data_IF_290992775339
#
_entry.id   IF_290992775339
#
_cell.length_a   1.000
_cell.length_b   1.000
_cell.length_c   1.000
_cell.angle_alpha   90.00
_cell.angle_beta   90.00
_cell.angle_gamma   90.00
#
_symmetry.space_group_name_H-M   'P 1'
#
loop_
_entity.id
_entity.type
_entity.pdbx_description
1 polymer ?
#
# COMPACT_ATOMS: atom_id res chain seq x y z
N UNK A 1 37.94 66.46 6.78
CA UNK A 1 38.18 64.97 6.45
C UNK A 1 38.01 64.06 8.14
N UNK A 2 36.81 63.15 7.86
CA UNK A 2 36.59 62.08 8.90
C UNK A 2 36.57 60.85 8.62
N UNK A 3 37.45 60.44 9.22
CA UNK A 3 37.88 58.57 8.60
C UNK A 3 37.10 58.21 9.53
N UNK A 4 36.06 57.21 8.78
CA UNK A 4 35.24 56.30 8.66
C UNK A 4 36.45 54.99 9.50
N UNK A 5 36.32 54.59 10.42
CA UNK A 5 36.93 53.12 10.80
C UNK A 5 36.49 52.30 11.07
N UNK A 6 35.88 51.21 9.63
CA UNK A 6 35.16 50.17 9.68
C UNK A 6 35.88 49.22 10.24
N UNK A 7 34.81 48.98 11.48
CA UNK A 7 35.64 47.74 12.58
C UNK A 7 35.61 46.51 11.57
N UNK A 8 36.81 45.80 11.46
CA UNK A 8 36.82 44.40 10.73
C UNK A 8 36.06 43.48 11.99
N UNK A 9 34.94 42.86 11.53
CA UNK A 9 34.80 41.80 12.53
C UNK A 9 35.63 40.59 12.22
N UNK A 10 36.11 40.40 13.21
CA UNK A 10 36.48 38.79 13.63
C UNK A 10 36.03 37.22 13.39
N UNK A 11 35.94 37.30 12.41
CA UNK A 11 35.42 35.52 11.71
C UNK A 11 35.92 34.48 13.15
N UNK A 12 35.65 34.23 14.01
CA UNK A 12 35.73 33.06 15.05
C UNK A 12 35.53 31.97 13.99
N UNK A 13 36.47 30.72 14.05
CA UNK A 13 36.26 29.40 13.57
C UNK A 13 35.87 28.68 14.75
N UNK A 14 35.37 27.53 14.40
CA UNK A 14 35.00 26.29 14.70
C UNK A 14 36.01 25.31 15.22
N UNK A 15 36.12 25.17 16.24
CA UNK A 15 37.09 23.76 16.56
C UNK A 15 36.59 22.75 16.00
N UNK A 16 37.70 21.72 16.20
CA UNK A 16 37.42 20.43 15.40
C UNK A 16 36.86 19.76 16.60
N UNK A 17 37.00 19.90 18.29
CA UNK A 17 36.41 18.84 18.75
C UNK A 17 35.11 19.74 19.33
N UNK A 18 34.47 20.83 18.48
CA UNK A 18 32.83 20.79 18.49
C UNK A 18 32.31 20.06 17.83
N UNK A 19 33.24 20.17 16.08
CA UNK A 19 32.87 19.11 15.66
C UNK A 19 32.54 17.46 15.66
N UNK A 20 33.33 17.04 16.15
CA UNK A 20 33.57 15.71 16.49
C UNK A 20 32.21 15.21 17.47
N UNK A 21 32.10 16.29 18.32
CA UNK A 21 31.04 16.14 19.35
C UNK A 21 29.85 15.96 18.56
N UNK A 22 29.23 17.13 18.01
CA UNK A 22 28.31 16.47 17.39
C UNK A 22 28.31 15.58 16.33
N UNK A 23 28.90 15.63 15.82
CA UNK A 23 29.22 14.21 14.80
C UNK A 23 28.64 12.64 15.62
N UNK A 24 29.37 12.96 16.90
CA UNK A 24 28.83 11.75 17.55
C UNK A 24 27.63 11.85 17.88
N UNK A 25 27.03 12.54 18.41
CA UNK A 25 25.45 13.15 19.05
C UNK A 25 25.00 12.24 17.90
N UNK A 26 24.73 12.98 16.43
CA UNK A 26 24.19 12.97 15.00
C UNK A 26 24.10 11.19 14.75
N UNK A 27 25.31 10.55 15.44
CA UNK A 27 25.63 9.38 14.81
C UNK A 27 24.59 8.32 16.03
N UNK A 28 24.74 8.68 17.19
CA UNK A 28 23.71 8.09 17.93
C UNK A 28 22.24 8.14 18.22
N UNK A 29 21.79 9.49 17.40
CA UNK A 29 20.51 9.75 17.31
C UNK A 29 20.16 9.00 15.54
N UNK A 30 20.92 9.17 14.26
CA UNK A 30 20.82 7.91 13.40
C UNK A 30 20.83 6.71 13.45
N UNK A 31 22.03 5.99 14.14
CA UNK A 31 21.71 4.59 14.82
C UNK A 31 19.94 4.04 14.91
N UNK A 32 19.43 4.78 15.66
CA UNK A 32 18.28 4.57 16.07
C UNK A 32 16.75 5.20 14.94
N UNK A 33 17.36 6.36 14.98
CA UNK A 33 16.42 7.11 13.99
C UNK A 33 15.77 6.15 12.57
N UNK A 34 17.29 6.09 11.94
CA UNK A 34 16.35 5.11 10.64
C UNK A 34 15.82 3.62 10.46
N UNK A 35 16.04 2.95 11.64
CA UNK A 35 15.88 1.61 11.34
C UNK A 35 14.25 1.90 11.39
N UNK A 36 14.02 2.99 12.10
CA UNK A 36 12.48 3.30 12.73
C UNK A 36 11.46 4.11 11.69
N UNK A 37 12.31 4.77 11.38
CA UNK A 37 11.70 5.16 10.13
C UNK A 37 11.49 4.47 8.76
N UNK A 38 12.12 3.58 8.35
CA UNK A 38 11.99 2.92 7.64
C UNK A 38 10.82 1.68 7.89
N UNK A 39 10.86 1.27 9.19
CA UNK A 39 9.59 0.43 9.48
C UNK A 39 8.28 1.14 9.63
N UNK A 40 8.34 2.26 9.94
CA UNK A 40 7.09 3.34 9.81
C UNK A 40 6.21 3.35 8.34
N UNK A 41 7.75 3.61 7.22
CA UNK A 41 7.30 3.46 6.07
C UNK A 41 6.58 2.33 5.59
N UNK A 42 7.22 1.25 5.98
CA UNK A 42 6.95 -0.01 5.20
C UNK A 42 5.08 -0.52 5.81
N UNK A 43 5.14 -0.37 7.40
CA UNK A 43 3.84 -0.53 8.08
C UNK A 43 2.65 0.77 7.38
N UNK A 44 3.44 1.97 7.26
CA UNK A 44 2.19 3.06 6.57
C UNK A 44 2.13 2.26 4.93
N UNK A 45 3.07 1.99 4.21
CA UNK A 45 2.33 1.34 2.90
C UNK A 45 1.83 -0.08 2.99
N UNK A 46 1.39 -0.90 3.97
CA UNK A 46 0.98 -2.38 4.55
C UNK A 46 -0.65 -1.28 4.59
N UNK A 47 -1.15 -0.13 6.04
CA UNK A 47 -1.75 0.52 6.15
C UNK A 47 -3.02 0.99 4.79
N UNK A 48 -1.87 1.61 3.55
CA UNK A 48 -2.23 1.80 2.50
C UNK A 48 -3.23 0.80 1.64
N UNK A 49 -2.13 -0.07 1.28
CA UNK A 49 -2.99 -1.89 1.31
C UNK A 49 -4.07 -2.25 1.42
N UNK A 50 -4.42 -2.03 2.90
CA UNK A 50 -5.57 -2.78 3.32
C UNK A 50 -6.73 -1.32 3.07
N UNK A 51 -6.75 -0.39 3.10
CA UNK A 51 -7.64 0.77 2.58
C UNK A 51 -8.09 0.20 1.04
N UNK A 52 -6.76 0.42 0.29
CA UNK A 52 -7.11 -0.13 -0.87
C UNK A 52 -7.92 -1.49 -1.42
N UNK A 53 -7.52 -2.73 -0.81
CA UNK A 53 -8.29 -3.76 -0.36
C UNK A 53 -10.04 -3.67 -0.74
N UNK A 54 -9.87 -2.81 0.54
CA UNK A 54 -11.62 -2.72 0.79
C UNK A 54 -11.85 -2.08 -0.26
N UNK A 55 -11.47 -0.87 -1.31
CA UNK A 55 -12.13 -0.03 -1.60
C UNK A 55 -12.24 -0.95 -3.32
N UNK A 56 -11.52 -2.15 -3.51
CA UNK A 56 -11.65 -3.20 -4.02
C UNK A 56 -12.88 -4.07 -4.29
N UNK A 57 -12.92 -4.55 -3.26
CA UNK A 57 -13.90 -5.27 -2.60
C UNK A 57 -15.44 -4.57 -2.31
N UNK A 58 -15.20 -3.50 -2.19
CA UNK A 58 -16.71 -2.31 -2.72
C UNK A 58 -17.12 -1.71 -4.10
N UNK A 59 -16.05 -1.84 -4.76
CA UNK A 59 -16.22 -1.89 -5.65
C UNK A 59 -17.22 -3.33 -7.17
N UNK A 60 -16.59 -4.22 -6.05
CA UNK A 60 -16.98 -5.78 -6.97
C UNK A 60 -18.33 -5.61 -5.97
N UNK A 61 -18.56 -5.08 -4.53
CA UNK A 61 -20.01 -5.43 -4.14
C UNK A 61 -20.86 -4.64 -4.39
N UNK A 62 -20.57 -3.47 -5.42
CA UNK A 62 -21.36 -2.48 -6.00
C UNK A 62 -22.07 -3.51 -7.67
N UNK A 63 -21.18 -4.14 -8.27
CA UNK A 63 -21.67 -5.02 -9.21
C UNK A 63 -22.74 -6.25 -8.58
N UNK A 64 -22.25 -6.65 -7.71
CA UNK A 64 -23.09 -7.20 -6.95
C UNK A 64 -24.57 -6.61 -6.53
N UNK A 65 -24.78 -6.00 -5.93
CA UNK A 65 -25.71 -4.66 -5.67
C UNK A 65 -26.47 -4.67 -6.68
N UNK A 66 -26.42 -4.14 -7.42
CA UNK A 66 -26.72 -3.63 -9.08
C UNK A 66 -27.30 -4.70 -10.08
N UNK A 67 -26.96 -5.96 -10.02
CA UNK A 67 -26.80 -7.14 -10.58
C UNK A 67 -27.88 -8.45 -9.74
N UNK A 68 -27.84 -8.31 -8.48
CA UNK A 68 -28.47 -9.46 -7.99
C UNK A 68 -28.00 -10.53 -7.78
N UNK A 69 -26.16 -10.43 -8.43
CA UNK A 69 -25.32 -11.82 -8.85
C UNK A 69 -24.34 -11.27 -8.96
N UNK A 70 -23.31 -11.92 -9.09
CA UNK A 70 -22.01 -11.84 -9.76
C UNK A 70 -22.12 -12.06 -11.43
N UNK A 71 -21.90 -10.97 -12.09
CA UNK A 71 -21.92 -11.26 -13.88
C UNK A 71 -21.44 -12.58 -14.24
N UNK A 72 -21.90 -13.27 -15.27
CA UNK A 72 -21.49 -14.43 -15.69
C UNK A 72 -20.93 -15.78 -14.73
N UNK A 73 -21.30 -15.66 -13.62
CA UNK A 73 -21.01 -16.54 -12.31
C UNK A 73 -19.80 -16.15 -11.97
N UNK A 74 -19.19 -15.79 -12.27
CA UNK A 74 -17.81 -15.51 -12.21
C UNK A 74 -17.00 -14.18 -12.30
N UNK A 75 -16.21 -13.31 -11.63
CA UNK A 75 -15.68 -12.12 -12.21
C UNK A 75 -14.11 -11.88 -11.63
N UNK A 76 -13.62 -11.97 -12.76
CA UNK A 76 -12.24 -11.75 -12.70
C UNK A 76 -11.09 -10.38 -12.97
N UNK A 77 -10.67 -9.88 -12.27
CA UNK A 77 -9.89 -8.59 -12.34
C UNK A 77 -8.79 -9.09 -11.73
N UNK A 78 -7.91 -9.37 -13.05
CA UNK A 78 -6.42 -9.66 -13.11
C UNK A 78 -5.68 -9.03 -12.23
N UNK A 79 -3.88 -9.16 -12.16
CA UNK A 79 -2.89 -8.30 -11.78
C UNK A 79 -2.36 -6.81 -11.83
N UNK A 80 -3.42 -5.79 -11.37
CA UNK A 80 -3.26 -4.37 -11.79
C UNK A 80 -2.87 -3.65 -9.86
N UNK A 81 -1.19 -2.93 -10.43
CA UNK A 81 -0.51 -2.92 -11.77
C UNK A 81 -0.09 -4.19 -11.69
N UNK A 82 0.55 -4.38 -13.16
CA UNK A 82 0.64 -5.99 -13.54
C UNK A 82 2.14 -6.34 -12.64
N UNK A 83 1.75 -7.86 -12.43
CA UNK A 83 3.00 -8.63 -11.66
C UNK A 83 3.95 -8.44 -12.69
N UNK A 84 5.13 -9.15 -12.01
CA UNK A 84 5.59 -9.11 -10.97
C UNK A 84 5.76 -7.63 -10.09
N UNK A 85 5.12 -7.36 -8.46
CA UNK A 85 5.15 -5.88 -7.91
C UNK A 85 6.91 -5.50 -8.08
N UNK A 86 7.15 -4.12 -8.19
CA UNK A 86 8.20 -3.16 -8.07
C UNK A 86 8.57 -2.51 -6.59
N UNK A 87 9.39 -2.18 -5.85
CA UNK A 87 9.87 -1.07 -5.22
C UNK A 87 9.58 0.38 -5.82
N UNK A 88 8.42 0.69 -5.95
CA UNK A 88 7.95 1.69 -6.14
C UNK A 88 6.31 2.05 -6.46
N UNK A 89 5.86 3.11 -6.56
CA UNK A 89 4.02 3.02 -6.77
C UNK A 89 4.00 2.64 -8.70
N UNK A 90 3.17 2.44 -8.81
CA UNK A 90 2.37 1.70 -10.37
C UNK A 90 0.93 2.53 -10.23
N UNK A 91 0.36 2.90 -11.68
CA UNK A 91 -0.66 2.81 -11.90
C UNK A 91 -1.92 1.95 -12.19
N UNK A 92 -2.60 2.08 -11.63
CA UNK A 92 -3.80 0.97 -12.25
C UNK A 92 -4.31 1.26 -13.40
N UNK A 93 -4.37 0.29 -14.10
CA UNK A 93 -5.26 0.34 -15.62
C UNK A 93 -6.31 -0.32 -15.63
N UNK A 94 -7.84 0.90 -15.07
CA UNK A 94 -8.81 0.44 -14.69
C UNK A 94 -9.41 0.09 -16.49
N UNK A 95 -8.94 0.02 -17.52
CA UNK A 95 -9.01 -0.41 -18.97
C UNK A 95 -9.36 -1.83 -18.84
N UNK A 96 -8.38 -2.44 -18.17
CA UNK A 96 -7.87 -3.96 -17.82
C UNK A 96 -9.16 -4.36 -17.83
N UNK A 97 -9.25 -5.95 -18.43
CA UNK A 97 -10.38 -6.75 -18.12
C UNK A 97 -10.73 -6.90 -16.27
N UNK A 98 -12.17 -6.93 -16.20
CA UNK A 98 -12.29 -6.91 -14.85
C UNK A 98 -12.63 -5.23 -13.86
N UNK A 99 -11.34 -5.29 -14.22
CA UNK A 99 -11.16 -3.43 -13.13
C UNK A 99 -11.90 -2.36 -14.36
N UNK A 100 -12.20 -2.57 -15.23
CA UNK A 100 -13.65 -1.60 -15.93
C UNK A 100 -14.53 -1.75 -15.46
N UNK A 101 -15.27 -3.32 -14.48
CA UNK A 101 -16.28 -3.40 -13.90
C UNK A 101 -16.31 -3.28 -13.08
N UNK A 102 -15.16 -3.20 -12.13
CA UNK A 102 -14.89 -2.87 -10.56
C UNK A 102 -15.24 -1.28 -10.50
N UNK A 103 -14.50 -0.98 -11.14
CA UNK A 103 -14.72 0.80 -11.29
C UNK A 103 -14.87 1.38 -12.71
N UNK A 104 -16.19 1.86 -12.68
CA UNK A 104 -16.23 2.92 -14.34
C UNK A 104 -16.02 4.06 -14.05
N UNK A 105 -15.53 4.64 -15.05
CA UNK A 105 -15.11 6.22 -15.35
C UNK A 105 -15.49 6.84 -13.86
N UNK A 106 -14.47 7.71 -13.05
CA UNK A 106 -14.99 8.65 -12.03
C UNK A 106 -15.21 8.16 -10.64
N UNK A 107 -14.93 6.56 -10.57
CA UNK A 107 -14.73 6.17 -9.39
C UNK A 107 -13.40 5.42 -9.02
N UNK A 108 -12.44 5.40 -9.72
CA UNK A 108 -11.03 5.16 -9.66
C UNK A 108 -10.23 5.53 -8.71
N UNK A 109 -9.21 4.37 -7.97
CA UNK A 109 -8.56 5.02 -6.84
C UNK A 109 -7.42 6.17 -7.62
N UNK A 110 -7.15 6.88 -6.96
CA UNK A 110 -6.69 8.23 -7.24
C UNK A 110 -5.18 7.26 -7.25
N UNK A 111 -4.51 8.32 -7.90
CA UNK A 111 -2.67 8.15 -7.63
C UNK A 111 -2.18 6.81 -8.10
N UNK A 112 -0.99 6.80 -7.79
CA UNK A 112 -0.11 5.54 -7.90
C UNK A 112 -0.20 4.76 -6.71
N UNK A 113 -0.40 3.14 -6.41
CA UNK A 113 -0.29 1.97 -5.76
C UNK A 113 1.02 1.63 -5.86
N UNK A 114 1.79 1.03 -4.50
CA UNK A 114 2.62 0.14 -4.25
C UNK A 114 2.48 -1.08 -4.12
N UNK A 115 1.29 -2.10 -4.14
CA UNK A 115 0.64 -2.92 -4.56
C UNK A 115 -0.12 -3.57 -5.67
N UNK A 116 0.42 -4.96 -6.22
CA UNK A 116 -0.15 -5.21 -7.43
C UNK A 116 -2.05 -5.94 -6.65
N UNK A 117 -2.87 -5.15 -7.13
CA UNK A 117 -4.06 -5.69 -6.90
C UNK A 117 -4.57 -6.86 -7.51
N UNK A 118 -5.45 -7.98 -7.43
CA UNK A 118 -6.06 -8.73 -8.10
C UNK A 118 -7.66 -9.19 -7.46
N UNK A 119 -9.18 -9.41 -8.34
CA UNK A 119 -10.27 -9.27 -7.11
C UNK A 119 -10.95 -10.43 -8.38
N UNK A 120 -11.14 -11.59 -7.26
CA UNK A 120 -12.21 -12.74 -7.94
C UNK A 120 -13.42 -12.58 -7.05
N UNK A 121 -14.28 -13.00 -7.74
CA UNK A 121 -15.67 -13.05 -6.96
C UNK A 121 -16.79 -14.63 -7.68
N UNK A 122 -17.54 -14.99 -6.80
CA UNK A 122 -18.11 -16.09 -7.10
C UNK A 122 -19.36 -15.83 -6.71
N UNK A 123 -20.84 -16.10 -7.76
CA UNK A 123 -21.59 -15.77 -7.67
C UNK A 123 -22.26 -17.27 -6.46
N UNK A 124 -23.23 -17.03 -6.05
CA UNK A 124 -23.61 -18.39 -4.94
C UNK A 124 -24.08 -18.78 -5.57
N UNK A 125 -23.77 -20.76 -4.96
CA UNK A 125 -24.29 -21.91 -5.36
C UNK A 125 -25.32 -22.28 -4.28
N UNK A 126 -25.89 -23.52 -4.72
CA UNK A 126 -27.19 -24.25 -3.85
C UNK A 126 -25.90 -24.96 -2.63
N UNK A 127 -24.74 -25.14 -2.50
CA UNK A 127 -23.96 -25.39 -1.39
C UNK A 127 -23.05 -24.33 -0.92
N UNK A 128 -23.15 -23.33 -1.66
CA UNK A 128 -21.75 -21.84 -1.06
C UNK A 128 -22.10 -20.87 -1.33
N UNK A 129 -22.07 -19.69 -0.45
CA UNK A 129 -22.64 -18.30 -0.64
C UNK A 129 -21.66 -17.40 -1.59
N UNK A 130 -22.18 -16.48 -1.96
CA UNK A 130 -21.60 -15.20 -3.08
C UNK A 130 -20.18 -14.82 -2.25
N UNK A 131 -18.94 -15.07 -2.97
CA UNK A 131 -17.72 -14.48 -2.10
C UNK A 131 -16.74 -14.03 -3.02
N UNK A 132 -15.93 -12.69 -2.63
CA UNK A 132 -15.56 -11.90 -3.22
C UNK A 132 -14.27 -11.89 -2.51
N UNK A 133 -12.84 -12.13 -3.22
CA UNK A 133 -11.77 -12.74 -2.98
C UNK A 133 -10.90 -11.66 -3.44
N UNK A 134 -10.40 -10.88 -2.61
CA UNK A 134 -8.96 -9.41 -2.81
C UNK A 134 -7.85 -9.50 -2.69
N UNK A 135 -6.85 -10.38 -3.50
CA UNK A 135 -4.91 -10.32 -3.21
C UNK A 135 -4.68 -9.11 -3.36
N UNK A 136 -3.06 -8.90 -2.92
CA UNK A 136 -2.52 -8.23 -2.82
C UNK A 136 -1.49 -8.42 -2.99
N UNK A 137 -0.08 -8.22 -3.77
CA UNK A 137 1.41 -8.30 -3.73
C UNK A 137 1.69 -7.10 -4.11
N UNK A 138 3.23 -7.13 -2.99
CA UNK A 138 4.10 -5.93 -3.41
C UNK A 138 5.46 -6.03 -2.77
N UNK A 139 6.61 -5.66 -3.61
CA UNK A 139 7.71 -5.62 -3.29
C UNK A 139 8.28 -4.50 -2.58
N UNK A 140 8.10 -4.79 -1.21
CA UNK A 140 8.38 -3.03 -0.55
C UNK A 140 9.44 -2.62 -0.18
N UNK A 141 10.74 -3.54 -0.31
CA UNK A 141 12.09 -2.80 0.25
C UNK A 141 12.70 -3.48 -1.10
N UNK A 142 12.25 -4.07 -1.60
CA UNK A 142 13.71 -4.34 -3.12
C UNK A 142 14.01 -5.81 -2.91
N UNK A 143 14.07 -6.39 -1.98
CA UNK A 143 14.66 -7.25 -1.92
C UNK A 143 14.47 -8.49 -2.77
N UNK A 144 13.16 -8.97 -3.10
CA UNK A 144 12.51 -9.78 -3.72
C UNK A 144 11.98 -10.73 -3.00
N UNK A 145 11.75 -10.52 -1.41
CA UNK A 145 10.36 -11.14 -1.03
C UNK A 145 9.11 -10.33 -1.03
N UNK A 146 7.96 -10.94 -1.01
CA UNK A 146 6.79 -10.48 -1.48
C UNK A 146 6.02 -10.35 -0.13
N UNK A 147 5.65 -8.80 0.04
CA UNK A 147 4.61 -8.88 0.76
C UNK A 147 2.94 -9.34 0.11
N UNK A 148 2.56 -10.26 0.64
CA UNK A 148 0.74 -10.81 0.37
C UNK A 148 0.20 -10.65 1.18
N UNK A 149 -1.02 -10.29 0.90
CA UNK A 149 -2.32 -10.22 1.82
C UNK A 149 -3.49 -10.59 1.27
N UNK A 150 -4.66 -11.64 1.56
CA UNK A 150 -5.71 -12.15 0.97
C UNK A 150 -6.17 -12.42 1.41
N UNK A 151 -7.66 -10.78 1.04
CA UNK A 151 -8.98 -11.20 1.94
C UNK A 151 -9.97 -11.61 1.54
N UNK A 152 -10.70 -12.57 2.17
CA UNK A 152 -11.73 -13.28 1.69
C UNK A 152 -13.01 -12.64 2.57
N UNK A 153 -13.89 -12.51 1.40
CA UNK A 153 -15.33 -12.01 2.00
C UNK A 153 -16.07 -12.83 1.43
N UNK A 154 -17.61 -13.33 2.72
CA UNK A 154 -18.45 -14.13 2.31
C UNK A 154 -19.88 -13.57 2.35
N UNK A 155 -20.94 -14.04 1.49
CA UNK A 155 -22.03 -13.29 1.81
C UNK A 155 -22.61 -13.67 3.41
N UNK A 156 -22.96 -13.10 3.80
CA UNK A 156 -24.22 -13.41 5.19
C UNK A 156 -25.06 -11.95 5.24
N UNK A 157 -26.59 -12.45 5.55
CA UNK A 157 -27.44 -12.10 5.70
C UNK A 157 -27.31 -11.05 4.66
N UNK A 158 -27.20 -10.55 3.45
CA UNK A 158 -27.55 -9.58 2.49
C UNK A 158 -26.23 -8.84 2.55
N UNK A 159 -24.99 -8.85 3.28
CA UNK A 159 -23.87 -8.25 3.05
C UNK A 159 -22.86 -9.52 2.79
N UNK A 160 -21.87 -8.33 2.54
CA UNK A 160 -20.18 -9.42 2.72
C UNK A 160 -19.37 -8.99 4.00
N UNK A 161 -19.22 -10.15 4.54
CA UNK A 161 -18.39 -10.01 5.68
C UNK A 161 -17.01 -10.98 5.16
N UNK A 162 -16.07 -10.24 6.58
CA UNK A 162 -14.73 -10.49 6.07
C UNK A 162 -14.95 -12.16 6.52
N UNK A 163 -14.06 -13.41 5.78
CA UNK A 163 -13.81 -14.63 6.65
C UNK A 163 -12.30 -14.68 6.94
N UNK A 164 -12.04 -14.17 8.12
CA UNK A 164 -10.48 -14.60 8.06
C UNK A 164 -10.13 -16.32 8.49
N UNK A 165 -10.76 -16.92 8.65
CA UNK A 165 -10.03 -18.82 8.19
C UNK A 165 -9.84 -19.03 6.98
N UNK A 166 -10.35 -18.10 5.56
CA UNK A 166 -9.74 -17.76 4.44
C UNK A 166 -8.46 -16.85 3.86
N UNK A 167 -9.15 -15.88 4.60
CA UNK A 167 -7.95 -14.37 4.51
C UNK A 167 -6.62 -15.14 4.94
N UNK A 168 -5.53 -14.08 4.62
CA UNK A 168 -3.99 -14.61 4.79
C UNK A 168 -3.70 -13.32 4.69
N UNK A 169 -2.05 -13.69 5.74
CA UNK A 169 -1.40 -11.90 5.29
C UNK A 169 -0.28 -12.87 5.64
N UNK A 170 0.84 -12.22 4.65
CA UNK A 170 2.37 -12.64 4.69
C UNK A 170 3.28 -11.36 5.28
N UNK A 171 3.47 -10.71 5.66
CA UNK A 171 3.64 -9.60 5.93
C UNK A 171 6.03 -9.52 6.09
N UNK A 172 6.41 -9.08 5.11
CA UNK A 172 7.58 -9.30 5.24
C UNK A 172 8.27 -8.42 6.51
N UNK A 173 7.71 -7.24 6.78
CA UNK A 173 8.44 -6.48 7.54
C UNK A 173 8.12 -6.93 9.47
N UNK A 174 8.06 -8.24 9.62
CA UNK A 174 8.22 -8.66 10.77
C UNK A 174 9.58 -9.41 10.88
N UNK A 175 10.21 -9.15 9.67
CA UNK A 175 11.67 -9.77 9.87
C UNK A 175 12.88 -9.26 10.03
N UNK A 176 12.54 -7.98 10.75
CA UNK A 176 13.74 -7.04 10.91
C UNK A 176 13.86 -6.61 12.23
#
# INVERSE_FOLDING_TARGET
MTSTSTGRRSIRGFTLIELMVVVAIIGILASIAIPVSVRASLRAKAAERNELMLRVKTGVMEVYIQQGTIPGGALVADFQPPYPPQNRKRAIDYRAPGWRTIFPAGQEIQGNVYYSFRARAWAATASAPATIEVTAVGDLDGDGAYSTAVMVFKQVDGGFQLDDSESAYAEDYETF
#
